data_IF_535318515759
#
_entry.id   IF_535318515759
#
_cell.length_a   1.000
_cell.length_b   1.000
_cell.length_c   1.000
_cell.angle_alpha   90.00
_cell.angle_beta   90.00
_cell.angle_gamma   90.00
#
_symmetry.space_group_name_H-M   'P 1'
#
loop_
_entity.id
_entity.type
_entity.pdbx_description
1 polymer ?
#
# COMPACT_ATOMS: atom_id res chain seq x y z
N UNK A 1 -36.96 16.42 3.91
CA UNK A 1 -36.09 15.88 2.67
C UNK A 1 -35.38 14.77 3.08
N UNK A 2 -34.72 14.02 2.07
CA UNK A 2 -34.41 12.53 2.63
C UNK A 2 -32.70 12.37 1.89
N UNK A 3 -32.06 12.19 3.01
CA UNK A 3 -30.55 12.16 2.32
C UNK A 3 -30.34 10.36 2.55
N UNK A 4 -28.87 10.32 2.17
CA UNK A 4 -28.27 8.83 2.46
C UNK A 4 -27.13 8.79 3.34
N UNK A 5 -26.97 7.03 3.46
CA UNK A 5 -26.07 6.94 4.72
C UNK A 5 -25.86 5.62 4.50
N UNK A 6 -24.51 5.70 4.97
CA UNK A 6 -23.78 4.18 4.56
C UNK A 6 -24.42 2.72 5.24
N UNK A 7 -24.47 1.37 5.13
CA UNK A 7 -24.67 0.57 5.40
C UNK A 7 -23.34 -0.30 6.21
N UNK A 8 -23.16 -0.53 7.70
CA UNK A 8 -22.29 -1.39 7.47
C UNK A 8 -21.88 -2.18 6.83
N UNK A 9 -20.78 -2.97 6.85
CA UNK A 9 -19.89 -3.78 5.68
C UNK A 9 -19.50 -4.78 6.52
N UNK A 10 -19.64 -5.01 8.01
CA UNK A 10 -18.74 -5.87 8.46
C UNK A 10 -19.54 -7.29 9.07
N UNK A 11 -19.23 -8.69 9.29
CA UNK A 11 -19.89 -9.19 9.71
C UNK A 11 -20.23 -9.48 11.04
N UNK A 12 -21.02 -10.45 11.23
CA UNK A 12 -21.39 -10.54 12.64
C UNK A 12 -20.66 -11.28 13.52
N UNK A 13 -19.28 -12.07 12.89
CA UNK A 13 -18.81 -13.24 13.73
C UNK A 13 -17.31 -11.88 13.38
N UNK A 14 -16.81 -10.55 13.10
CA UNK A 14 -16.07 -9.88 13.25
C UNK A 14 -16.42 -9.17 15.07
N UNK A 15 -17.52 -9.35 15.70
CA UNK A 15 -18.00 -8.91 16.93
C UNK A 15 -17.64 -7.64 17.19
N UNK A 16 -17.58 -6.96 16.49
CA UNK A 16 -17.63 -5.16 16.44
C UNK A 16 -18.68 -4.45 17.00
N UNK A 17 -19.10 -3.76 17.80
CA UNK A 17 -19.97 -3.29 18.71
C UNK A 17 -19.31 -1.31 18.79
N UNK A 18 -19.98 -0.48 18.35
CA UNK A 18 -20.43 1.13 18.71
C UNK A 18 -20.45 1.33 20.14
N UNK A 19 -19.53 2.00 21.19
CA UNK A 19 -20.10 2.61 22.14
C UNK A 19 -20.30 4.43 21.81
N UNK A 20 -20.97 5.01 21.93
CA UNK A 20 -20.76 6.02 22.12
C UNK A 20 -20.61 6.89 23.14
N UNK A 21 -19.83 7.75 23.80
CA UNK A 21 -19.77 8.09 24.69
C UNK A 21 -19.89 9.80 25.12
N UNK A 22 -20.31 10.41 26.06
CA UNK A 22 -20.60 12.21 25.79
C UNK A 22 -19.60 12.53 26.59
N UNK A 23 -18.27 12.32 25.81
CA UNK A 23 -16.87 12.45 26.40
C UNK A 23 -16.08 12.71 25.63
N UNK A 24 -14.97 13.60 25.58
CA UNK A 24 -13.97 14.15 24.25
C UNK A 24 -12.82 13.21 24.07
N UNK A 25 -12.74 13.10 22.31
CA UNK A 25 -12.13 11.95 22.14
C UNK A 25 -10.63 11.56 22.59
N UNK A 26 -9.80 12.53 23.67
CA UNK A 26 -8.91 13.00 24.02
C UNK A 26 -9.32 12.73 25.35
N UNK A 27 -10.03 12.58 26.23
CA UNK A 27 -10.53 11.79 27.50
C UNK A 27 -11.06 10.62 26.96
N UNK A 28 -11.19 10.27 26.35
CA UNK A 28 -12.00 8.05 26.20
C UNK A 28 -10.09 8.04 25.92
N UNK A 29 -9.16 9.00 25.17
CA UNK A 29 -8.07 7.74 24.76
C UNK A 29 -7.52 7.60 25.68
N UNK A 30 -6.86 8.72 26.67
CA UNK A 30 -6.53 8.76 27.80
C UNK A 30 -6.92 8.05 28.83
N UNK A 31 -7.93 7.46 29.33
CA UNK A 31 -9.07 6.70 30.02
C UNK A 31 -9.06 5.30 29.61
N UNK A 32 -8.52 5.11 28.51
CA UNK A 32 -8.64 4.03 27.50
C UNK A 32 -8.55 2.40 28.33
N UNK A 33 -7.42 2.52 29.14
CA UNK A 33 -7.25 1.44 29.62
C UNK A 33 -8.00 1.40 31.06
N UNK A 34 -8.39 2.50 31.65
CA UNK A 34 -9.82 2.09 33.13
C UNK A 34 -10.98 2.06 32.33
N UNK A 35 -11.39 1.80 31.00
CA UNK A 35 -12.64 2.14 30.05
C UNK A 35 -12.50 0.44 29.92
N UNK A 36 -11.83 0.06 29.63
CA UNK A 36 -11.37 -1.61 28.96
C UNK A 36 -11.56 -2.84 30.46
N UNK A 37 -10.88 -2.08 31.37
CA UNK A 37 -10.78 -2.68 32.74
C UNK A 37 -12.47 -3.10 32.90
N UNK A 38 -13.05 -1.52 32.96
CA UNK A 38 -14.46 -1.77 33.62
C UNK A 38 -15.53 -2.59 32.36
N UNK A 39 -15.27 -2.33 31.18
CA UNK A 39 -15.79 -3.46 30.31
C UNK A 39 -15.82 -4.49 30.90
N UNK A 40 -14.57 -5.42 30.87
CA UNK A 40 -14.61 -6.35 31.41
C UNK A 40 -14.84 -6.92 32.48
N UNK A 41 -14.98 -6.24 33.64
CA UNK A 41 -15.80 -5.90 35.02
C UNK A 41 -17.54 -6.37 34.49
N UNK A 42 -17.82 -5.44 33.98
CA UNK A 42 -18.90 -5.37 33.39
C UNK A 42 -19.92 -6.45 32.44
N UNK A 43 -18.75 -7.28 31.89
CA UNK A 43 -18.92 -8.66 31.18
C UNK A 43 -18.71 -9.54 31.70
N UNK A 44 -18.60 -9.73 33.16
CA UNK A 44 -18.48 -10.91 33.90
C UNK A 44 -17.56 -11.26 34.62
N UNK A 45 -16.16 -10.41 34.14
CA UNK A 45 -15.06 -10.22 34.64
C UNK A 45 -13.83 -11.63 34.50
N UNK A 46 -14.35 -12.72 33.78
CA UNK A 46 -14.18 -13.89 33.53
C UNK A 46 -12.64 -13.68 32.75
N UNK A 47 -11.89 -14.64 33.19
CA UNK A 47 -10.89 -14.65 32.49
C UNK A 47 -10.46 -15.55 31.18
N UNK A 48 -11.34 -16.16 31.04
CA UNK A 48 -11.60 -16.40 29.51
C UNK A 48 -12.02 -15.26 28.65
N UNK A 49 -12.07 -14.02 28.89
CA UNK A 49 -12.65 -12.98 28.13
C UNK A 49 -11.60 -11.79 27.98
N UNK A 50 -11.62 -11.36 27.15
CA UNK A 50 -10.91 -10.11 26.88
C UNK A 50 -11.78 -9.55 25.66
N UNK A 51 -11.64 -8.02 26.61
CA UNK A 51 -11.96 -7.03 25.66
C UNK A 51 -11.33 -6.10 25.06
N UNK A 52 -11.25 -5.91 23.88
CA UNK A 52 -10.23 -4.65 22.73
C UNK A 52 -11.04 -3.77 21.87
N UNK A 53 -10.18 -2.93 22.03
CA UNK A 53 -10.68 -1.19 21.31
C UNK A 53 -9.95 -1.99 19.97
N UNK A 54 -11.36 -1.82 18.87
CA UNK A 54 -10.88 -1.89 17.17
C UNK A 54 -10.70 0.00 17.19
N UNK A 55 -10.96 0.62 17.15
CA UNK A 55 -11.25 2.10 17.16
C UNK A 55 -11.94 3.13 17.98
N UNK A 56 -11.26 4.36 18.24
CA UNK A 56 -11.79 5.69 18.24
C UNK A 56 -11.95 6.75 17.54
N UNK A 57 -13.21 7.90 17.92
CA UNK A 57 -13.09 8.04 16.78
C UNK A 57 -14.19 9.74 17.37
N UNK A 58 -13.76 10.77 17.10
CA UNK A 58 -14.42 12.01 17.74
C UNK A 58 -15.87 11.83 17.11
N UNK A 59 -16.55 11.86 17.82
CA UNK A 59 -18.13 12.65 17.17
C UNK A 59 -18.46 14.18 17.53
N UNK A 60 -19.58 14.85 16.25
CA UNK A 60 -20.08 16.18 16.96
C UNK A 60 -19.98 16.21 18.46
N UNK A 61 -20.40 17.88 19.00
CA UNK A 61 -21.02 18.04 20.69
C UNK A 61 -19.87 17.37 21.57
N UNK A 62 -19.05 17.22 21.20
CA UNK A 62 -17.60 16.74 22.30
C UNK A 62 -18.04 15.08 22.83
N UNK A 63 -18.16 14.04 21.79
CA UNK A 63 -18.80 13.12 21.88
C UNK A 63 -17.62 11.97 21.25
N UNK A 64 -17.93 10.59 21.47
CA UNK A 64 -16.54 10.19 20.67
C UNK A 64 -17.45 8.68 20.97
N UNK A 65 -17.33 7.67 19.77
CA UNK A 65 -16.96 6.51 19.80
C UNK A 65 -16.18 5.67 19.73
N UNK A 66 -16.29 4.52 20.48
CA UNK A 66 -15.74 3.74 20.94
C UNK A 66 -15.94 2.21 20.06
N UNK A 67 -15.16 1.54 19.13
CA UNK A 67 -15.64 0.58 18.45
C UNK A 67 -14.79 -0.92 19.56
N UNK A 68 -15.61 -1.58 20.05
CA UNK A 68 -14.89 -2.59 20.74
C UNK A 68 -15.51 -4.45 20.01
N UNK A 69 -14.27 -5.26 20.44
CA UNK A 69 -14.80 -6.37 20.36
C UNK A 69 -14.54 -6.97 21.23
N UNK A 70 -14.99 -8.49 21.66
CA UNK A 70 -14.73 -9.65 22.75
C UNK A 70 -14.07 -10.33 22.34
N UNK A 71 -12.94 -10.53 22.97
CA UNK A 71 -12.55 -12.42 22.76
C UNK A 71 -12.69 -13.28 23.59
N UNK A 72 -13.50 -14.87 23.63
CA UNK A 72 -13.62 -15.59 24.58
C UNK A 72 -12.61 -16.64 24.31
N UNK A 73 -11.99 -16.97 25.31
CA UNK A 73 -10.53 -18.24 24.98
C UNK A 73 -11.17 -19.57 26.06
N UNK A 74 -11.16 -20.54 24.85
CA UNK A 74 -11.62 -22.10 25.58
C UNK A 74 -10.66 -22.63 26.18
N UNK A 75 -11.03 -23.65 27.26
CA UNK A 75 -9.90 -24.73 27.63
C UNK A 75 -8.90 -25.47 26.61
N UNK A 76 -9.78 -25.66 25.53
CA UNK A 76 -9.03 -26.34 25.10
C UNK A 76 -7.83 -25.14 23.99
N UNK A 77 -7.49 -24.03 24.58
CA UNK A 77 -6.39 -23.03 24.20
C UNK A 77 -6.92 -21.95 22.54
N UNK A 78 -8.29 -22.74 22.17
CA UNK A 78 -8.72 -21.78 21.13
C UNK A 78 -9.27 -20.81 21.68
N UNK A 79 -9.22 -20.10 20.66
CA UNK A 79 -9.86 -18.17 20.76
C UNK A 79 -11.20 -18.03 19.70
N UNK A 80 -12.18 -16.94 20.45
CA UNK A 80 -13.05 -16.71 19.36
C UNK A 80 -13.50 -15.87 19.57
N UNK A 81 -13.69 -14.38 18.41
CA UNK A 81 -14.52 -13.11 19.09
C UNK A 81 -16.49 -13.63 19.35
N UNK A 82 -16.53 -13.17 20.30
CA UNK A 82 -18.05 -13.08 20.52
C UNK A 82 -18.46 -12.10 19.53
N UNK A 83 -19.64 -13.03 19.03
CA UNK A 83 -20.48 -12.25 17.58
C UNK A 83 -20.93 -11.03 18.05
N UNK A 84 -21.66 -10.31 17.03
CA UNK A 84 -21.41 -8.46 17.13
C UNK A 84 -22.95 -8.26 17.91
N UNK A 85 -24.00 -9.13 17.43
CA UNK A 85 -25.47 -9.30 17.80
C UNK A 85 -25.23 -10.05 19.48
N UNK A 86 -24.53 -11.13 20.08
CA UNK A 86 -24.41 -11.84 20.64
C UNK A 86 -24.09 -10.84 21.79
N UNK A 87 -22.46 -9.99 21.66
CA UNK A 87 -22.14 -9.15 22.34
C UNK A 87 -23.47 -7.79 22.74
N UNK A 88 -23.69 -7.31 21.87
CA UNK A 88 -24.79 -6.35 21.65
C UNK A 88 -26.47 -6.92 22.88
N UNK A 89 -26.62 -8.10 22.25
CA UNK A 89 -27.43 -8.62 23.16
C UNK A 89 -27.31 -8.29 25.24
N UNK A 90 -25.91 -8.85 25.50
CA UNK A 90 -25.18 -8.54 26.38
C UNK A 90 -24.84 -7.40 27.23
N UNK A 91 -24.83 -6.35 26.41
CA UNK A 91 -24.77 -5.26 26.23
C UNK A 91 -25.95 -4.14 27.02
N UNK A 92 -27.26 -4.72 26.03
CA UNK A 92 -28.34 -3.72 26.28
C UNK A 92 -29.32 -4.85 27.78
N UNK A 93 -28.49 -5.72 28.58
CA UNK A 93 -29.24 -6.32 29.54
C UNK A 93 -29.30 -5.01 30.69
N UNK A 94 -30.42 -4.67 31.36
CA UNK A 94 -30.86 -3.60 32.23
C UNK A 94 -29.68 -3.29 33.44
N UNK A 95 -29.29 -4.45 34.03
CA UNK A 95 -27.85 -4.54 34.49
C UNK A 95 -26.87 -3.35 33.74
N UNK A 96 -26.42 -3.96 32.99
CA UNK A 96 -25.61 -3.75 31.68
C UNK A 96 -25.46 -2.37 31.61
N UNK A 97 -26.91 -2.14 30.95
CA UNK A 97 -26.84 -0.95 30.62
C UNK A 97 -26.93 0.80 31.70
N UNK A 98 -27.19 -0.22 32.26
CA UNK A 98 -27.26 0.94 33.51
C UNK A 98 -25.92 1.21 34.19
N UNK A 99 -24.64 0.35 34.40
CA UNK A 99 -23.78 0.25 34.25
C UNK A 99 -22.35 1.27 33.41
N UNK A 100 -23.03 0.66 31.97
CA UNK A 100 -22.30 1.59 30.67
C UNK A 100 -22.64 3.03 30.90
N UNK A 101 -24.27 3.48 31.39
CA UNK A 101 -24.63 4.99 31.48
C UNK A 101 -23.67 5.35 32.74
N UNK A 102 -23.54 5.02 33.78
CA UNK A 102 -22.21 5.26 34.72
C UNK A 102 -20.87 5.52 33.92
N UNK A 103 -20.17 5.03 32.86
CA UNK A 103 -19.53 4.49 32.60
C UNK A 103 -19.29 6.55 31.26
N UNK A 104 -20.81 6.77 31.13
CA UNK A 104 -20.80 8.06 30.31
C UNK A 104 -21.70 7.57 28.91
N UNK A 105 -21.76 5.93 28.95
CA UNK A 105 -22.09 5.65 27.31
C UNK A 105 -23.46 5.93 27.38
N UNK A 106 -23.61 6.40 25.84
CA UNK A 106 -24.94 6.99 25.76
C UNK A 106 -25.83 5.98 24.95
N UNK A 107 -25.20 5.40 24.08
CA UNK A 107 -25.89 4.24 22.89
C UNK A 107 -24.68 3.12 22.75
N UNK A 108 -25.27 1.69 22.64
CA UNK A 108 -24.23 0.91 22.13
C UNK A 108 -25.02 0.57 20.74
N UNK A 109 -24.58 0.41 19.35
CA UNK A 109 -24.51 -0.23 18.43
C UNK A 109 -24.34 -1.44 17.78
N UNK A 110 -24.65 -2.35 17.65
CA UNK A 110 -23.42 -3.35 17.22
C UNK A 110 -23.22 -2.80 15.07
N UNK A 111 -22.31 -3.03 14.59
CA UNK A 111 -21.67 -2.50 13.45
C UNK A 111 -21.46 -4.13 12.81
N UNK A 112 -22.96 -4.25 12.79
CA UNK A 112 -22.90 -5.51 11.33
C UNK A 112 -24.00 -5.27 10.37
N UNK A 113 -23.38 -5.69 9.14
CA UNK A 113 -24.50 -5.80 7.68
C UNK A 113 -25.46 -6.41 8.08
N UNK A 114 -26.19 -5.44 7.63
CA UNK A 114 -28.03 -5.94 7.95
C UNK A 114 -28.43 -7.01 6.79
N UNK A 115 -29.05 -8.59 7.65
CA UNK A 115 -29.05 -8.92 6.38
C UNK A 115 -30.12 -8.76 5.50
N UNK A 116 -30.55 -9.61 3.94
CA UNK A 116 -31.40 -9.03 3.41
C UNK A 116 -32.91 -8.76 3.54
N UNK A 117 -33.10 -9.89 4.35
CA UNK A 117 -34.45 -9.77 4.81
C UNK A 117 -34.80 -8.10 5.98
N UNK A 118 -33.62 -8.43 6.37
CA UNK A 118 -33.58 -7.13 7.63
C UNK A 118 -33.71 -5.73 6.71
N UNK A 119 -33.11 -5.76 5.80
CA UNK A 119 -32.59 -4.56 4.61
C UNK A 119 -34.00 -4.42 3.78
N UNK A 120 -34.92 -5.46 3.28
CA UNK A 120 -36.02 -5.29 2.96
C UNK A 120 -37.28 -4.60 3.97
N UNK A 121 -37.23 -5.19 5.30
CA UNK A 121 -38.03 -5.22 6.40
C UNK A 121 -38.14 -3.44 6.47
N UNK A 122 -36.76 -3.08 6.46
CA UNK A 122 -36.47 -1.61 7.06
C UNK A 122 -36.80 -0.71 5.67
N UNK A 123 -36.91 -1.11 4.62
CA UNK A 123 -36.85 -0.17 3.83
C UNK A 123 -38.60 -0.36 3.02
N UNK A 124 -39.31 -1.64 3.64
CA UNK A 124 -40.72 -1.56 3.68
C UNK A 124 -41.63 -1.02 3.58
N UNK A 125 -41.30 0.24 5.19
CA UNK A 125 -42.27 0.93 5.73
C UNK A 125 -41.58 1.82 6.00
N UNK A 126 -42.33 3.91 5.17
CA UNK A 126 -41.84 4.43 5.45
C UNK A 126 -41.81 5.17 7.39
N UNK A 127 -40.42 5.44 7.07
CA UNK A 127 -40.31 6.06 8.76
C UNK A 127 -41.30 7.16 9.39
N UNK A 128 -42.01 7.26 10.42
CA UNK A 128 -42.51 7.93 11.16
C UNK A 128 -42.55 9.18 10.69
N UNK A 129 -43.36 10.05 9.99
CA UNK A 129 -43.81 11.37 9.60
C UNK A 129 -43.28 12.08 8.42
N UNK A 130 -42.89 10.77 7.52
CA UNK A 130 -42.67 10.63 5.96
C UNK A 130 -43.45 10.26 5.04
N UNK A 131 -43.67 11.09 4.22
CA UNK A 131 -44.83 10.67 2.93
C UNK A 131 -44.41 9.45 2.40
N UNK A 132 -45.19 8.39 2.38
CA UNK A 132 -45.20 7.22 0.92
C UNK A 132 -44.70 7.13 -0.38
N UNK A 133 -45.12 8.12 -0.53
CA UNK A 133 -44.69 8.42 -1.92
C UNK A 133 -43.01 8.94 -2.01
N UNK A 134 -43.01 9.97 -1.04
CA UNK A 134 -41.27 10.34 -1.10
C UNK A 134 -39.94 9.39 -0.47
N UNK A 135 -41.12 8.49 0.30
CA UNK A 135 -40.35 7.16 0.64
C UNK A 135 -39.68 6.24 -0.45
N UNK A 136 -40.53 6.15 -1.49
CA UNK A 136 -40.64 5.64 -2.66
C UNK A 136 -39.83 6.17 -3.56
N UNK A 137 -39.59 7.48 -3.84
CA UNK A 137 -38.88 8.16 -4.47
C UNK A 137 -37.87 8.20 -3.91
N UNK A 138 -37.58 8.42 -2.74
CA UNK A 138 -35.93 8.59 -2.24
C UNK A 138 -35.21 6.93 -2.42
N UNK A 139 -35.85 5.73 -2.39
CA UNK A 139 -35.56 4.62 -2.80
C UNK A 139 -34.87 4.09 -4.25
N UNK A 140 -35.90 4.86 -5.01
CA UNK A 140 -35.73 4.77 -6.73
C UNK A 140 -34.18 6.30 -6.41
N UNK A 141 -33.98 6.90 -5.78
CA UNK A 141 -33.18 8.14 -6.43
C UNK A 141 -31.76 8.06 -5.68
N UNK A 142 -31.92 6.51 -5.38
CA UNK A 142 -30.72 6.19 -4.09
C UNK A 142 -29.48 5.64 -4.91
N UNK A 143 -28.17 6.84 -5.58
CA UNK A 143 -27.17 6.78 -6.06
C UNK A 143 -26.48 5.31 -5.73
N UNK A 144 -26.65 4.67 -4.75
CA UNK A 144 -25.74 3.03 -4.51
C UNK A 144 -26.77 2.13 -3.75
N UNK A 145 -27.50 1.49 -4.02
CA UNK A 145 -28.45 0.94 -3.22
C UNK A 145 -28.03 -0.27 -2.58
N UNK A 146 -26.70 -0.90 -2.73
CA UNK A 146 -26.10 -1.90 -2.23
C UNK A 146 -25.21 -1.61 -1.01
N UNK A 147 -25.24 0.04 -0.81
CA UNK A 147 -24.36 0.29 0.39
C UNK A 147 -25.04 1.58 0.70
N UNK A 148 -25.63 2.41 0.40
CA UNK A 148 -26.66 3.38 0.56
C UNK A 148 -27.73 3.06 1.60
N UNK A 149 -28.58 3.52 2.37
CA UNK A 149 -30.15 3.73 2.76
C UNK A 149 -30.89 5.14 2.85
N UNK A 150 -31.46 5.33 2.29
CA UNK A 150 -32.51 6.54 2.66
C UNK A 150 -32.53 6.73 3.79
N UNK A 151 -32.61 8.15 4.72
CA UNK A 151 -32.52 8.39 5.70
C UNK A 151 -32.86 9.34 5.88
N UNK A 152 -34.65 9.76 6.17
CA UNK A 152 -35.53 10.90 6.65
C UNK A 152 -34.71 12.42 7.33
N UNK A 153 -34.43 12.92 6.91
CA UNK A 153 -33.74 14.34 7.04
C UNK A 153 -35.01 15.28 7.64
N UNK A 154 -35.46 15.74 8.90
CA UNK A 154 -36.14 16.09 9.51
C UNK A 154 -36.45 17.22 9.85
N UNK A 155 -36.55 19.00 9.07
CA UNK A 155 -36.11 20.24 10.29
C UNK A 155 -34.73 20.58 9.75
N UNK A 156 -34.36 21.64 10.40
CA UNK A 156 -32.85 22.24 10.45
C UNK A 156 -31.94 21.63 11.37
N UNK A 157 -32.26 21.15 12.36
CA UNK A 157 -31.83 20.31 13.57
C UNK A 157 -30.90 19.43 12.92
N UNK A 158 -31.45 18.42 11.70
CA UNK A 158 -31.00 17.12 11.40
C UNK A 158 -29.71 17.34 10.34
N UNK A 159 -30.69 18.52 9.60
CA UNK A 159 -29.29 18.99 8.46
C UNK A 159 -28.31 19.59 9.32
N UNK A 160 -28.01 20.34 10.58
CA UNK A 160 -27.15 21.25 11.03
C UNK A 160 -26.52 20.04 11.89
N UNK A 161 -27.00 18.73 12.44
CA UNK A 161 -26.71 17.36 12.80
C UNK A 161 -25.63 16.89 11.65
N UNK A 162 -25.85 16.71 10.41
CA UNK A 162 -25.81 15.87 9.57
C UNK A 162 -23.91 16.77 9.04
N UNK A 163 -24.45 18.38 9.18
CA UNK A 163 -23.33 18.93 8.45
C UNK A 163 -21.76 18.73 9.56
N UNK A 164 -22.10 18.82 11.12
CA UNK A 164 -20.94 18.72 12.16
C UNK A 164 -20.74 17.48 11.69
N UNK A 165 -21.20 16.30 11.40
CA UNK A 165 -20.98 14.92 10.95
C UNK A 165 -19.93 14.72 9.63
N UNK A 166 -20.03 15.75 8.76
CA UNK A 166 -19.24 15.50 7.45
C UNK A 166 -18.32 16.49 8.08
N UNK A 167 -18.21 17.71 8.99
CA UNK A 167 -17.11 17.95 8.90
C UNK A 167 -16.09 17.80 9.70
N UNK A 168 -16.14 16.89 10.86
CA UNK A 168 -15.89 15.41 11.37
C UNK A 168 -15.45 14.44 11.25
N UNK A 169 -15.88 14.10 9.25
CA UNK A 169 -15.09 13.02 9.13
C UNK A 169 -14.24 14.01 8.04
N UNK A 170 -14.83 14.90 7.43
CA UNK A 170 -13.10 15.87 6.82
C UNK A 170 -12.07 16.26 7.33
N UNK A 171 -12.52 16.27 8.90
CA UNK A 171 -11.23 16.53 9.52
C UNK A 171 -10.40 15.40 9.56
N UNK A 172 -10.97 14.11 10.03
CA UNK A 172 -10.10 12.74 10.23
C UNK A 172 -9.74 12.45 8.46
N UNK A 173 -10.32 12.67 7.67
CA UNK A 173 -10.19 12.57 6.19
C UNK A 173 -8.78 13.16 5.86
N UNK A 174 -8.50 14.64 6.09
CA UNK A 174 -7.18 15.28 6.04
C UNK A 174 -6.55 14.61 7.29
N UNK A 175 -6.58 14.32 8.12
CA UNK A 175 -5.87 13.80 8.70
C UNK A 175 -5.10 12.11 8.39
N UNK A 176 -5.87 11.64 7.70
CA UNK A 176 -5.23 10.10 6.94
C UNK A 176 -4.36 9.92 5.78
N UNK A 177 -5.15 11.69 5.35
CA UNK A 177 -4.03 11.73 4.26
C UNK A 177 -2.66 12.16 4.44
N UNK A 178 -2.41 13.60 5.85
CA UNK A 178 -1.46 13.62 6.30
C UNK A 178 -0.46 12.93 6.90
N UNK A 179 -1.12 11.37 7.23
CA UNK A 179 0.18 10.39 7.31
C UNK A 179 0.72 9.66 6.42
N UNK A 180 -0.45 9.35 5.24
CA UNK A 180 -0.10 9.10 4.31
C UNK A 180 0.77 9.74 3.84
N UNK A 181 0.58 11.21 3.55
CA UNK A 181 2.01 12.14 3.06
C UNK A 181 3.10 11.65 3.57
N UNK A 182 3.25 11.98 4.88
CA UNK A 182 4.80 11.70 5.61
C UNK A 182 4.93 10.14 5.39
N UNK A 183 4.64 9.42 5.18
CA UNK A 183 5.02 7.90 5.30
C UNK A 183 5.57 7.86 3.19
N UNK A 184 4.84 8.34 2.61
CA UNK A 184 5.39 8.51 1.27
C UNK A 184 6.69 9.44 1.29
N UNK A 185 6.46 10.47 1.85
CA UNK A 185 8.27 11.08 2.12
C UNK A 185 9.07 10.57 2.64
N UNK A 186 9.06 9.62 3.60
CA UNK A 186 9.97 8.54 4.54
C UNK A 186 10.19 7.93 3.55
N UNK A 187 9.42 6.79 2.64
CA UNK A 187 10.11 6.16 2.05
C UNK A 187 10.43 6.70 0.52
N UNK A 188 10.70 8.10 0.55
CA UNK A 188 11.33 8.77 -0.57
C UNK A 188 12.36 8.51 0.08
N UNK A 189 12.57 9.54 1.11
CA UNK A 189 13.92 9.73 1.91
C UNK A 189 14.98 8.53 1.67
N UNK A 190 14.05 7.13 2.25
CA UNK A 190 14.92 6.23 2.25
C UNK A 190 15.15 5.55 0.59
N UNK A 191 14.38 5.89 -0.26
CA UNK A 191 14.97 5.21 -1.65
C UNK A 191 16.22 6.26 -1.12
N UNK A 192 16.08 7.05 -1.69
CA UNK A 192 17.45 8.33 -2.17
C UNK A 192 18.90 7.25 -1.23
N UNK A 193 18.25 7.24 -0.33
CA UNK A 193 19.87 6.19 0.63
C UNK A 193 19.94 5.19 0.18
N UNK A 194 19.00 4.21 -0.22
CA UNK A 194 19.35 3.07 -0.45
C UNK A 194 19.76 3.25 -2.00
N UNK A 195 19.52 4.30 -3.15
CA UNK A 195 20.10 4.02 -4.37
C UNK A 195 21.90 4.37 -4.21
N UNK A 196 21.91 5.11 -2.96
CA UNK A 196 23.35 5.45 -2.57
C UNK A 196 24.16 4.64 -2.10
N UNK A 197 23.81 3.54 -1.26
CA UNK A 197 23.92 1.81 -0.57
C UNK A 197 24.25 1.06 -2.04
N UNK A 198 22.99 0.63 -2.97
CA UNK A 198 23.09 0.47 -4.27
C UNK A 198 24.58 0.87 -4.80
N UNK A 199 25.15 1.98 -5.19
CA UNK A 199 26.29 2.49 -6.19
C UNK A 199 27.21 1.57 -4.91
N UNK A 200 27.38 1.74 -3.97
CA UNK A 200 28.82 1.90 -3.02
C UNK A 200 28.59 0.23 -2.95
N UNK A 201 27.64 -0.81 -3.11
CA UNK A 201 27.67 -1.84 -3.36
C UNK A 201 28.29 -2.66 -4.50
N UNK A 202 27.87 -2.05 -5.75
CA UNK A 202 28.40 -2.22 -7.04
C UNK A 202 29.64 -2.07 -7.19
N UNK A 203 30.16 -0.78 -6.27
CA UNK A 203 31.51 -0.73 -6.31
C UNK A 203 32.25 -1.11 -5.82
N UNK A 204 32.16 -1.82 -4.05
CA UNK A 204 32.59 -3.13 -3.55
C UNK A 204 32.61 -4.45 -4.16
N UNK A 205 31.79 -4.50 -5.27
CA UNK A 205 31.18 -5.89 -5.86
C UNK A 205 33.02 -5.65 -6.82
N UNK A 206 32.72 -4.77 -7.25
CA UNK A 206 33.92 -4.80 -8.85
C UNK A 206 35.11 -4.87 -8.00
N UNK A 207 35.60 -4.49 -7.33
CA UNK A 207 36.45 -4.19 -6.00
C UNK A 207 37.19 -5.90 -5.63
N UNK A 208 36.02 -6.19 -4.93
CA UNK A 208 35.83 -7.75 -4.72
C UNK A 208 36.35 -8.75 -5.73
N UNK A 209 35.50 -8.82 -6.45
CA UNK A 209 35.65 -9.13 -8.03
C UNK A 209 37.36 -9.18 -8.71
N UNK A 210 38.09 -8.23 -8.51
CA UNK A 210 39.06 -8.21 -9.04
C UNK A 210 40.36 -8.28 -8.25
N UNK A 211 40.27 -8.26 -6.63
CA UNK A 211 40.97 -9.25 -5.97
C UNK A 211 41.25 -10.64 -6.02
N UNK A 212 39.47 -11.19 -6.51
CA UNK A 212 39.58 -12.53 -6.11
C UNK A 212 40.22 -13.22 -7.35
N UNK A 213 40.29 -12.43 -8.83
CA UNK A 213 40.86 -12.79 -10.03
C UNK A 213 42.17 -12.50 -9.88
N UNK A 214 42.69 -11.52 -9.09
CA UNK A 214 44.32 -11.45 -8.57
C UNK A 214 44.80 -12.29 -7.85
N UNK A 215 43.87 -12.97 -6.67
CA UNK A 215 44.05 -14.36 -5.36
C UNK A 215 44.22 -15.42 -6.48
N UNK A 216 43.30 -15.86 -7.31
CA UNK A 216 43.20 -17.13 -8.38
C UNK A 216 44.21 -16.68 -9.33
N UNK A 217 44.84 -15.88 -9.70
CA UNK A 217 46.11 -15.90 -10.73
C UNK A 217 47.45 -16.51 -10.01
N UNK A 218 47.60 -15.65 -8.87
CA UNK A 218 48.55 -15.80 -7.73
C UNK A 218 48.47 -17.19 -7.61
N UNK A 219 47.22 -17.88 -7.20
CA UNK A 219 47.02 -19.62 -6.74
C UNK A 219 47.72 -20.64 -7.69
N UNK A 220 46.81 -20.03 -9.51
CA UNK A 220 47.47 -20.53 -10.09
C UNK A 220 48.73 -20.55 -10.78
N UNK A 221 49.32 -19.78 -10.78
CA UNK A 221 51.02 -19.58 -11.08
C UNK A 221 51.67 -20.12 -9.94
N UNK A 222 51.23 -20.49 -8.68
CA UNK A 222 51.80 -21.08 -7.63
C UNK A 222 52.10 -22.69 -8.43
N UNK A 223 50.62 -23.02 -7.70
CA UNK A 223 49.99 -24.92 -8.49
C UNK A 223 50.65 -24.78 -9.39
N UNK A 224 50.85 -24.42 -10.57
CA UNK A 224 51.47 -24.63 -12.43
C UNK A 224 53.49 -24.66 -12.29
N UNK A 225 53.41 -23.79 -10.98
CA UNK A 225 55.10 -23.80 -11.42
C UNK A 225 55.75 -25.09 -11.31
N UNK A 226 56.68 -25.22 -12.37
CA UNK A 226 57.95 -25.74 -12.80
C UNK A 226 56.87 -27.32 -13.58
N UNK A 227 55.61 -26.96 -14.00
CA UNK A 227 54.81 -27.65 -15.07
C UNK A 227 55.24 -27.13 -16.19
N UNK A 228 54.99 -27.86 -17.89
CA UNK A 228 55.54 -27.38 -18.80
C UNK A 228 53.71 -26.48 -18.91
N UNK A 229 53.74 -25.34 -20.04
CA UNK A 229 52.67 -24.65 -21.20
C UNK A 229 51.61 -25.75 -21.09
N UNK A 230 50.42 -25.58 -20.96
CA UNK A 230 49.91 -26.25 -21.56
C UNK A 230 48.86 -25.60 -22.66
N UNK A 231 48.25 -26.71 -23.61
CA UNK A 231 47.86 -25.87 -24.57
C UNK A 231 46.21 -24.99 -24.73
N UNK A 232 46.05 -24.70 -23.44
CA UNK A 232 44.76 -23.92 -23.11
C UNK A 232 45.21 -22.79 -22.61
N UNK A 233 46.56 -23.26 -22.11
CA UNK A 233 46.99 -21.85 -21.30
C UNK A 233 47.63 -21.22 -22.49
N UNK A 234 48.52 -21.13 -23.55
CA UNK A 234 48.46 -20.67 -24.87
C UNK A 234 47.55 -20.53 -25.74
N UNK A 235 46.07 -21.10 -25.64
CA UNK A 235 45.04 -20.24 -26.41
C UNK A 235 44.73 -19.38 -25.57
N UNK A 236 44.48 -19.24 -24.12
CA UNK A 236 44.32 -17.81 -23.20
C UNK A 236 45.08 -16.88 -23.53
N UNK A 237 46.60 -17.15 -23.67
CA UNK A 237 47.90 -15.76 -24.07
C UNK A 237 47.05 -15.26 -25.34
N UNK A 238 47.01 -16.10 -26.24
CA UNK A 238 46.64 -15.92 -27.17
C UNK A 238 45.49 -14.42 -27.47
N UNK A 239 44.30 -14.92 -27.16
CA UNK A 239 43.50 -14.19 -27.01
C UNK A 239 43.70 -13.02 -26.09
N UNK A 240 44.54 -12.70 -24.82
CA UNK A 240 44.63 -11.72 -24.20
C UNK A 240 45.52 -11.07 -25.16
N UNK A 241 46.87 -11.34 -25.43
CA UNK A 241 47.31 -10.76 -26.96
C UNK A 241 46.61 -9.75 -27.83
N UNK A 242 45.71 -10.64 -28.46
CA UNK A 242 44.90 -9.96 -29.39
C UNK A 242 44.21 -8.57 -28.70
N UNK A 243 43.55 -8.79 -27.22
CA UNK A 243 43.10 -7.84 -26.96
C UNK A 243 43.76 -6.55 -26.44
N UNK A 244 45.12 -7.43 -25.94
CA UNK A 244 46.40 -5.91 -25.59
C UNK A 244 46.52 -4.97 -26.95
N UNK A 245 46.95 -6.04 -27.63
CA UNK A 245 46.68 -5.23 -29.43
C UNK A 245 46.09 -4.22 -29.70
N UNK A 246 44.44 -4.73 -30.14
CA UNK A 246 43.66 -3.96 -29.76
C UNK A 246 43.49 -2.86 -28.77
N UNK A 247 43.52 -2.87 -27.85
CA UNK A 247 43.42 -1.62 -27.24
C UNK A 247 44.50 -0.74 -27.13
N UNK A 248 46.03 -0.63 -27.54
CA UNK A 248 46.90 -0.02 -27.72
C UNK A 248 47.23 0.54 -29.22
N UNK A 249 46.26 -0.15 -30.07
CA UNK A 249 46.66 0.54 -31.54
C UNK A 249 46.54 2.12 -31.04
N UNK A 250 47.17 2.75 -31.87
CA UNK A 250 47.61 4.19 -31.92
C UNK A 250 46.29 4.93 -32.36
N UNK A 251 45.53 4.87 -33.50
CA UNK A 251 44.29 5.43 -33.76
C UNK A 251 43.18 4.75 -33.21
N UNK A 252 42.62 3.60 -32.76
CA UNK A 252 41.14 3.58 -32.20
C UNK A 252 41.10 3.85 -31.09
N UNK A 253 41.67 3.26 -29.80
CA UNK A 253 40.90 3.83 -28.50
C UNK A 253 40.84 5.34 -27.72
N UNK A 254 42.11 5.27 -27.87
CA UNK A 254 43.27 6.86 -27.37
C UNK A 254 43.12 8.04 -28.10
N UNK A 255 43.33 7.78 -29.37
CA UNK A 255 43.33 9.03 -30.42
C UNK A 255 41.85 9.40 -30.82
N UNK A 256 40.63 8.66 -30.98
CA UNK A 256 39.41 8.95 -30.67
C UNK A 256 38.72 9.68 -29.39
N UNK A 257 39.30 9.04 -28.63
CA UNK A 257 39.05 9.62 -26.77
C UNK A 257 39.44 11.11 -27.11
N UNK A 258 40.89 11.29 -27.25
CA UNK A 258 41.42 12.65 -27.29
C UNK A 258 40.66 13.48 -27.90
N UNK A 259 40.31 13.27 -29.39
CA UNK A 259 39.65 13.99 -30.20
C UNK A 259 38.21 14.28 -29.86
N UNK A 260 37.14 13.23 -29.32
CA UNK A 260 36.05 13.54 -28.47
C UNK A 260 36.32 14.41 -27.60
N UNK A 261 37.44 14.16 -26.52
CA UNK A 261 37.74 15.25 -25.26
C UNK A 261 37.57 16.99 -25.94
N UNK A 262 38.60 16.59 -26.91
CA UNK A 262 39.11 18.11 -27.72
C UNK A 262 37.83 18.90 -27.87
N UNK A 263 37.14 17.82 -28.85
CA UNK A 263 35.65 18.84 -29.76
C UNK A 263 34.94 19.27 -28.63
N UNK A 264 35.00 18.00 -27.07
CA UNK A 264 33.38 18.76 -26.04
C UNK A 264 34.35 20.02 -25.62
N UNK A 265 35.54 19.90 -25.76
CA UNK A 265 36.47 21.16 -24.88
C UNK A 265 35.87 22.73 -25.51
N UNK A 266 35.90 22.22 -27.45
CA UNK A 266 35.77 23.15 -28.36
C UNK A 266 34.28 23.51 -28.50
N UNK A 267 33.43 23.14 -28.11
CA UNK A 267 31.79 23.34 -28.13
C UNK A 267 31.56 23.95 -26.81
N UNK A 268 32.03 23.50 -25.55
CA UNK A 268 31.82 24.64 -24.49
C UNK A 268 32.24 25.65 -24.47
N UNK A 269 33.38 26.16 -25.46
CA UNK A 269 33.77 27.37 -25.24
C UNK A 269 32.68 28.30 -26.21
N UNK A 270 32.86 27.80 -27.43
CA UNK A 270 31.33 28.41 -27.94
C UNK A 270 30.03 28.33 -27.34
N UNK A 271 29.69 27.49 -27.28
CA UNK A 271 28.56 27.24 -26.04
C UNK A 271 28.00 28.51 -24.86
N UNK A 272 29.40 28.82 -24.41
CA UNK A 272 29.22 29.92 -23.15
C UNK A 272 28.79 31.34 -23.70
N UNK A 273 29.18 31.39 -24.98
CA UNK A 273 29.56 33.13 -25.49
C UNK A 273 28.49 33.20 -26.05
N UNK A 274 27.26 31.82 -26.24
CA UNK A 274 25.70 32.29 -27.25
C UNK A 274 24.73 31.90 -25.91
N UNK A 275 24.75 31.85 -24.71
CA UNK A 275 24.42 31.87 -23.61
C UNK A 275 23.86 33.27 -23.55
N UNK A 276 23.06 33.98 -24.44
CA UNK A 276 22.15 35.20 -24.09
C UNK A 276 20.63 34.44 -24.48
N UNK A 277 19.96 33.68 -23.52
CA UNK A 277 18.51 33.63 -23.87
C UNK A 277 17.63 34.44 -23.91
N UNK A 278 17.10 34.57 -25.16
CA UNK A 278 15.95 35.54 -25.71
C UNK A 278 15.02 34.94 -25.57
N UNK A 279 15.04 33.86 -25.01
CA UNK A 279 13.31 33.05 -24.90
C UNK A 279 13.01 32.67 -23.47
N UNK A 280 11.99 32.96 -23.11
CA UNK A 280 11.45 32.17 -21.49
C UNK A 280 9.91 31.09 -21.83
N UNK A 281 10.14 30.08 -21.51
CA UNK A 281 9.53 28.92 -22.02
C UNK A 281 8.56 29.44 -21.24
N UNK A 282 7.24 28.89 -21.62
CA UNK A 282 6.11 29.14 -20.82
C UNK A 282 5.66 27.82 -20.05
N UNK A 283 5.51 27.94 -18.76
CA UNK A 283 5.05 27.09 -17.84
C UNK A 283 4.23 26.17 -18.02
N UNK A 284 2.61 26.89 -18.53
CA UNK A 284 1.49 25.89 -18.77
C UNK A 284 1.57 24.85 -19.84
N UNK A 285 2.62 25.20 -20.76
CA UNK A 285 3.24 24.69 -22.33
C UNK A 285 3.68 23.38 -21.64
N UNK A 286 4.86 23.46 -20.56
CA UNK A 286 5.50 22.89 -20.39
C UNK A 286 4.90 21.80 -19.13
N UNK A 287 4.01 21.78 -18.26
CA UNK A 287 3.20 21.34 -17.86
C UNK A 287 2.86 19.87 -18.38
N UNK A 288 1.95 20.50 -19.68
CA UNK A 288 1.28 19.49 -20.36
C UNK A 288 2.53 18.61 -21.47
N UNK A 289 3.15 18.81 -21.80
CA UNK A 289 4.46 18.49 -22.24
C UNK A 289 4.96 17.03 -21.40
N UNK A 290 5.27 17.75 -19.82
CA UNK A 290 5.31 16.22 -18.64
C UNK A 290 4.56 15.81 -18.61
N UNK A 291 2.98 16.13 -18.09
CA UNK A 291 2.13 15.21 -18.52
C UNK A 291 2.22 14.27 -19.69
N UNK A 292 2.42 14.59 -20.76
CA UNK A 292 2.66 14.10 -21.88
C UNK A 292 3.65 12.72 -21.96
N UNK A 293 4.86 13.65 -21.70
CA UNK A 293 5.89 12.60 -21.57
C UNK A 293 5.78 11.28 -20.57
N UNK A 294 5.45 11.98 -19.39
CA UNK A 294 4.82 10.87 -18.06
C UNK A 294 3.82 9.46 -18.61
N UNK A 295 2.80 10.13 -19.74
CA UNK A 295 2.58 8.86 -20.01
C UNK A 295 2.79 8.13 -21.26
N UNK A 296 3.79 9.19 -21.79
CA UNK A 296 4.91 7.91 -22.76
C UNK A 296 5.27 6.68 -21.99
N UNK A 297 6.11 7.73 -21.07
CA UNK A 297 7.07 6.62 -20.09
C UNK A 297 6.33 5.40 -19.50
N UNK A 298 4.93 5.81 -19.21
CA UNK A 298 4.26 4.51 -19.00
C UNK A 298 3.63 3.05 -19.75
N UNK A 299 3.61 3.88 -20.87
CA UNK A 299 3.31 3.13 -21.90
C UNK A 299 4.36 2.39 -22.83
N UNK A 300 5.46 3.21 -22.60
CA UNK A 300 6.89 2.07 -22.97
C UNK A 300 7.38 0.88 -21.95
N UNK A 301 7.06 1.44 -20.30
CA UNK A 301 7.36 0.60 -19.67
C UNK A 301 6.62 -0.61 -19.75
N UNK A 302 4.74 -0.60 -19.96
CA UNK A 302 4.55 -1.30 -20.31
C UNK A 302 4.39 -2.65 -21.51
N UNK A 303 4.75 -1.69 -22.68
CA UNK A 303 5.54 -2.63 -23.62
C UNK A 303 7.11 -3.47 -23.16
N UNK A 304 7.54 -2.91 -22.48
CA UNK A 304 9.08 -3.47 -22.14
C UNK A 304 8.41 -4.94 -21.17
N UNK A 305 7.62 -4.99 -20.18
CA UNK A 305 7.13 -5.66 -19.64
C UNK A 305 6.63 -6.76 -20.34
N UNK A 306 5.40 -6.73 -21.64
CA UNK A 306 5.14 -7.63 -22.32
C UNK A 306 5.81 -8.17 -22.77
N UNK A 307 7.12 -7.35 -23.65
CA UNK A 307 8.08 -7.72 -24.34
C UNK A 307 9.22 -8.83 -23.30
N UNK A 308 9.22 -8.91 -22.06
CA UNK A 308 10.21 -9.15 -21.27
C UNK A 308 9.22 -11.02 -21.00
N UNK A 309 8.29 -10.65 -21.20
CA UNK A 309 7.13 -11.98 -20.35
C UNK A 309 7.05 -13.03 -21.96
N UNK A 310 7.29 -11.96 -22.88
CA UNK A 310 7.30 -12.48 -24.41
C UNK A 310 8.38 -13.49 -24.60
N UNK A 311 9.57 -12.90 -24.14
CA UNK A 311 11.03 -13.39 -24.56
C UNK A 311 11.22 -14.84 -23.36
N UNK A 312 10.47 -14.71 -22.57
CA UNK A 312 10.45 -15.60 -21.25
C UNK A 312 9.85 -17.00 -21.92
N UNK A 313 8.66 -16.30 -22.37
CA UNK A 313 7.58 -17.35 -22.95
C UNK A 313 8.12 -18.31 -24.37
N UNK A 314 8.54 -17.68 -25.39
CA UNK A 314 9.49 -18.30 -26.11
C UNK A 314 10.99 -18.77 -25.71
N UNK A 315 11.54 -18.39 -24.58
CA UNK A 315 12.83 -19.49 -24.20
C UNK A 315 12.13 -20.68 -23.81
N UNK A 316 10.94 -20.82 -23.22
CA UNK A 316 10.10 -21.69 -22.83
C UNK A 316 9.94 -22.51 -23.68
N UNK A 317 9.38 -22.22 -24.62
CA UNK A 317 8.94 -22.93 -26.03
C UNK A 317 10.50 -23.56 -26.53
N UNK A 318 11.13 -23.12 -26.29
CA UNK A 318 12.28 -23.36 -27.38
C UNK A 318 13.18 -24.87 -26.23
N UNK A 319 13.14 -24.61 -25.24
CA UNK A 319 13.33 -25.63 -24.09
C UNK A 319 12.60 -27.00 -24.69
N UNK A 320 11.51 -26.66 -24.46
CA UNK A 320 10.39 -27.56 -24.65
C UNK A 320 10.41 -28.37 -25.94
N UNK A 321 10.51 -27.58 -27.22
CA UNK A 321 10.98 -27.74 -28.41
C UNK A 321 12.57 -28.47 -28.43
N UNK A 322 13.54 -28.30 -27.56
CA UNK A 322 14.67 -29.07 -27.70
C UNK A 322 14.75 -30.27 -27.13
N UNK A 323 13.59 -30.51 -26.17
CA UNK A 323 13.73 -31.38 -25.23
C UNK A 323 13.06 -32.86 -25.52
N UNK A 324 11.59 -32.32 -26.20
CA UNK A 324 10.64 -33.11 -27.34
C UNK A 324 11.52 -33.85 -28.69
N UNK A 325 12.67 -32.97 -28.88
CA UNK A 325 14.04 -33.58 -30.19
C UNK A 325 14.58 -34.51 -29.77
N UNK A 326 14.94 -34.55 -28.39
CA UNK A 326 15.94 -35.49 -27.58
C UNK A 326 15.34 -36.78 -27.28
N UNK A 327 13.64 -36.41 -26.89
CA UNK A 327 12.74 -37.74 -26.50
C UNK A 327 12.52 -38.52 -28.30
N UNK A 328 12.49 -37.85 -29.14
CA UNK A 328 12.43 -38.47 -30.00
C UNK A 328 13.80 -39.36 -30.93
N UNK A 329 14.42 -38.78 -30.64
CA UNK A 329 16.15 -39.31 -31.02
C UNK A 329 16.13 -40.77 -30.20
N UNK A 330 15.89 -40.64 -29.05
CA UNK A 330 15.96 -42.33 -28.17
C UNK A 330 14.90 -42.88 -28.30
N UNK A 331 13.61 -42.54 -28.97
CA UNK A 331 12.93 -43.52 -29.03
C UNK A 331 13.24 -43.87 -31.11
N UNK A 332 14.35 -43.72 -31.44
CA UNK A 332 14.08 -44.09 -32.97
C UNK A 332 15.80 -44.94 -32.90
N UNK A 333 16.47 -44.89 -32.06
CA UNK A 333 17.53 -46.00 -31.50
C UNK A 333 17.47 -46.68 -30.95
#
# INVERSE_FOLDING_TARGET
>A
TVGFSCIPSNKDEDGLVALAFNKKEADIRNQQQLIVESLHKILGGLQQIMVNVEGIRALPDDQTEMVIYVVERFPNGNSRRVSATNLYSSLEQVNVKTLLMQLGVIVALPRTELSPAQMKQLLQNPPAGVDPIIWEQAKVDNPDPEKLIPVPMVGFKELLRRLKFQEQMTKQHQSRLDIISEDVNELQKNQATTVAKIAQYKRKLMDQAHKVLQVLIKQEIQRKAGYAIQAEEEQLRVQLDTIQSELNAPTQFKGRLNELMSQIRMQNHVGAVRSEERYSVDGDLLGEIKQHLKLQHEGLSHLISVLKEDLEDVKLIEQGLNESVHIRRDLFS
#
